data_IF_410338297163
#
_entry.id   IF_410338297163
#
_cell.length_a   1.000
_cell.length_b   1.000
_cell.length_c   1.000
_cell.angle_alpha   90.00
_cell.angle_beta   90.00
_cell.angle_gamma   90.00
#
_symmetry.space_group_name_H-M   'P 1'
#
loop_
_entity.id
_entity.type
_entity.pdbx_description
1 polymer ?
#
# COMPACT_ATOMS: atom_id res chain seq x y z
N UNK A 1 -11.84 -5.56 23.82
CA UNK A 1 -12.43 -5.34 22.09
C UNK A 1 -13.05 -4.17 22.40
N UNK A 2 -12.89 -2.96 22.01
CA UNK A 2 -13.30 -1.16 22.33
C UNK A 2 -14.56 -1.28 21.51
N UNK A 3 -15.47 -0.71 21.96
CA UNK A 3 -16.85 -0.27 21.30
C UNK A 3 -16.87 0.48 19.55
N UNK A 4 -15.76 0.94 19.29
CA UNK A 4 -14.96 1.15 18.17
C UNK A 4 -14.84 -0.13 17.13
N UNK A 5 -13.86 -0.35 17.43
CA UNK A 5 -13.69 -1.88 16.59
C UNK A 5 -15.10 -3.00 16.38
N UNK A 6 -15.65 -2.90 17.21
CA UNK A 6 -17.25 -3.38 16.93
C UNK A 6 -18.05 -3.24 15.48
N UNK A 7 -18.06 -1.48 15.54
CA UNK A 7 -18.60 -0.62 14.42
C UNK A 7 -17.77 -0.45 13.01
N UNK A 8 -16.74 -0.32 13.21
CA UNK A 8 -15.39 -1.06 12.09
C UNK A 8 -15.99 -2.15 11.56
N UNK A 9 -15.89 -3.30 11.97
CA UNK A 9 -15.94 -4.48 11.92
C UNK A 9 -17.64 -5.12 11.27
N UNK A 10 -18.72 -4.25 12.02
CA UNK A 10 -20.46 -4.12 11.30
C UNK A 10 -20.18 -4.08 9.71
N UNK A 11 -19.18 -3.67 8.36
CA UNK A 11 -18.94 -2.96 7.83
C UNK A 11 -19.16 -4.24 6.74
N UNK A 12 -18.01 -5.58 7.31
CA UNK A 12 -18.22 -6.67 6.36
C UNK A 12 -19.77 -7.08 6.59
N UNK A 13 -20.07 -7.49 4.93
CA UNK A 13 -21.20 -8.32 5.02
C UNK A 13 -20.52 -9.44 5.45
N UNK A 14 -21.46 -10.20 6.28
CA UNK A 14 -20.58 -11.50 7.06
C UNK A 14 -20.98 -12.62 6.03
N UNK A 15 -20.00 -12.42 5.33
CA UNK A 15 -19.58 -13.43 4.12
C UNK A 15 -19.24 -14.76 4.82
N UNK A 16 -19.93 -15.56 5.27
CA UNK A 16 -19.87 -16.99 5.74
C UNK A 16 -19.31 -17.80 5.16
N UNK A 17 -17.62 -17.99 5.07
CA UNK A 17 -16.89 -18.36 4.59
C UNK A 17 -16.98 -19.98 4.84
N UNK A 18 -16.67 -21.21 4.31
CA UNK A 18 -16.60 -22.55 4.54
C UNK A 18 -16.01 -22.99 5.67
N UNK A 19 -16.19 -23.38 6.62
CA UNK A 19 -15.85 -23.46 8.25
C UNK A 19 -15.29 -24.69 7.74
N UNK A 20 -15.50 -26.20 7.68
CA UNK A 20 -15.48 -27.43 7.72
C UNK A 20 -14.54 -28.42 6.76
N UNK A 21 -13.33 -29.07 7.57
CA UNK A 21 -12.15 -29.47 6.79
C UNK A 21 -13.32 -30.88 5.54
N UNK A 22 -14.18 -31.22 5.49
CA UNK A 22 -14.64 -31.80 4.28
C UNK A 22 -16.17 -31.06 3.33
N UNK A 23 -16.17 -29.50 3.49
CA UNK A 23 -16.29 -28.90 2.42
C UNK A 23 -15.98 -29.17 1.18
N UNK A 24 -16.97 -29.23 0.10
CA UNK A 24 -16.89 -28.58 -1.61
C UNK A 24 -16.66 -27.72 -1.70
N UNK A 25 -15.67 -27.18 -2.24
CA UNK A 25 -15.56 -25.60 -2.73
C UNK A 25 -15.98 -25.39 -3.85
N UNK A 26 -17.18 -24.62 -3.94
CA UNK A 26 -17.82 -24.00 -5.22
C UNK A 26 -17.53 -22.78 -5.94
N UNK A 27 -17.81 -22.76 -7.41
CA UNK A 27 -16.88 -20.92 -7.58
C UNK A 27 -18.12 -19.89 -6.94
N UNK A 28 -19.25 -20.09 -6.24
CA UNK A 28 -19.59 -19.00 -5.02
C UNK A 28 -19.38 -18.76 -4.14
N UNK A 29 -18.17 -19.75 -3.43
CA UNK A 29 -17.10 -19.74 -2.50
C UNK A 29 -16.10 -18.46 -2.80
N UNK A 30 -15.59 -19.30 -4.05
CA UNK A 30 -14.72 -18.21 -5.18
C UNK A 30 -15.22 -16.60 -5.34
N UNK A 31 -16.52 -16.34 -5.56
CA UNK A 31 -16.82 -14.96 -5.72
C UNK A 31 -16.98 -14.52 -4.42
N UNK A 32 -17.24 -15.07 -3.20
CA UNK A 32 -17.74 -14.55 -1.72
C UNK A 32 -16.28 -14.31 -1.57
N UNK A 33 -15.29 -14.90 -1.40
CA UNK A 33 -14.10 -14.16 -1.22
C UNK A 33 -13.31 -13.47 -2.06
N UNK A 34 -13.49 -12.82 -3.41
CA UNK A 34 -13.00 -12.02 -3.90
C UNK A 34 -13.86 -10.59 -3.26
N UNK A 35 -15.47 -10.99 -3.35
CA UNK A 35 -15.84 -9.81 -2.20
C UNK A 35 -15.45 -8.89 -1.30
N UNK A 36 -15.22 -10.16 -0.21
CA UNK A 36 -14.49 -9.77 0.65
C UNK A 36 -13.11 -8.93 0.89
N UNK A 37 -12.91 -9.32 -0.42
CA UNK A 37 -10.92 -8.69 -0.86
C UNK A 37 -11.18 -7.65 -1.37
N UNK A 38 -12.17 -7.16 -2.28
CA UNK A 38 -12.92 -5.51 -2.51
C UNK A 38 -13.40 -4.90 -1.34
N UNK A 39 -14.03 -5.46 -0.13
CA UNK A 39 -14.78 -4.48 0.40
C UNK A 39 -13.16 -4.27 2.17
N UNK A 40 -12.36 -5.00 1.80
CA UNK A 40 -10.85 -5.21 3.03
C UNK A 40 -10.52 -4.05 2.36
N UNK A 41 -10.36 -3.91 0.61
CA UNK A 41 -9.46 -2.67 0.25
C UNK A 41 -10.57 -1.60 0.39
N UNK A 42 -11.45 -1.56 0.04
CA UNK A 42 -12.47 -0.40 0.63
C UNK A 42 -12.53 0.45 1.48
N UNK A 43 -12.87 -0.55 2.89
CA UNK A 43 -12.89 -0.32 4.28
C UNK A 43 -11.16 0.37 4.07
N UNK A 44 -9.94 0.14 3.90
CA UNK A 44 -8.71 0.00 4.14
C UNK A 44 -8.24 1.57 3.57
N UNK A 45 -8.68 2.13 2.07
CA UNK A 45 -8.74 3.28 1.44
C UNK A 45 -9.53 4.38 2.89
N UNK A 46 -10.65 3.93 3.20
CA UNK A 46 -11.45 4.54 4.66
C UNK A 46 -10.26 5.30 6.02
N UNK A 47 -10.16 3.55 6.35
CA UNK A 47 -9.75 3.64 7.62
C UNK A 47 -8.40 3.53 8.12
N UNK A 48 -7.81 3.19 7.00
CA UNK A 48 -5.97 2.34 7.17
C UNK A 48 -6.02 1.15 7.60
N UNK A 49 -5.10 0.48 7.36
CA UNK A 49 -4.78 -1.35 7.28
C UNK A 49 -4.76 -1.89 9.13
N UNK A 50 -4.81 -0.87 9.80
CA UNK A 50 -3.77 -1.43 10.98
C UNK A 50 -4.91 -2.13 11.71
N UNK A 51 -6.07 -1.77 11.92
CA UNK A 51 -7.24 -2.16 12.28
C UNK A 51 -8.11 -3.59 11.75
N UNK A 52 -7.49 -3.88 10.36
CA UNK A 52 -8.24 -4.72 9.53
C UNK A 52 -7.05 -6.14 9.20
N UNK A 53 -5.92 -5.99 9.72
CA UNK A 53 -5.16 -6.94 9.70
C UNK A 53 -5.14 -8.21 10.36
N UNK A 54 -5.84 -8.68 11.69
CA UNK A 54 -6.05 -9.41 12.45
C UNK A 54 -6.85 -9.96 11.55
N UNK A 55 -8.15 -9.80 10.87
CA UNK A 55 -9.36 -10.16 10.93
C UNK A 55 -8.69 -10.33 9.41
N UNK A 56 -8.33 -9.92 8.37
CA UNK A 56 -7.72 -10.18 7.24
C UNK A 56 -6.46 -11.47 7.43
N UNK A 57 -5.72 -11.39 8.20
CA UNK A 57 -4.12 -12.63 8.54
C UNK A 57 -5.53 -13.92 8.67
N UNK A 58 -6.39 -13.87 9.90
CA UNK A 58 -7.20 -15.11 10.15
C UNK A 58 -8.19 -15.52 9.29
N UNK A 59 -8.51 -14.61 8.39
CA UNK A 59 -9.45 -15.28 6.91
C UNK A 59 -8.20 -16.18 5.97
N UNK A 60 -7.07 -15.38 5.89
CA UNK A 60 -6.42 -15.81 4.91
C UNK A 60 -6.09 -17.67 5.20
N UNK A 61 -5.23 -17.20 6.56
CA UNK A 61 -5.10 -19.04 7.54
C UNK A 61 -5.71 -19.55 7.17
N UNK A 62 -7.13 -19.55 7.16
CA UNK A 62 -8.51 -20.58 7.02
C UNK A 62 -8.75 -20.92 5.49
N UNK A 63 -8.07 -19.52 4.72
CA UNK A 63 -8.65 -20.25 3.34
C UNK A 63 -7.45 -20.99 2.69
N UNK A 64 -6.11 -20.52 3.26
CA UNK A 64 -5.49 -21.80 2.81
C UNK A 64 -5.34 -23.11 3.37
N UNK A 65 -5.87 -22.74 4.54
CA UNK A 65 -6.39 -24.41 5.22
C UNK A 65 -6.79 -24.93 4.09
N UNK A 66 -8.10 -24.28 3.89
CA UNK A 66 -8.80 -24.99 2.74
C UNK A 66 -8.40 -25.86 1.57
N UNK A 67 -7.34 -25.10 1.47
CA UNK A 67 -6.31 -25.28 0.44
C UNK A 67 -6.16 -26.84 0.23
N UNK A 68 -5.91 -27.38 1.47
CA UNK A 68 -5.00 -28.86 1.94
C UNK A 68 -6.77 -29.50 2.39
N UNK A 69 -7.61 -29.18 3.37
CA UNK A 69 -8.45 -30.01 3.55
C UNK A 69 -9.94 -29.89 2.48
N UNK A 70 -10.35 -29.04 1.38
CA UNK A 70 -10.96 -29.13 1.12
C UNK A 70 -11.26 -29.97 -0.53
N UNK A 71 -12.25 -30.40 -0.64
CA UNK A 71 -12.46 -30.90 -2.13
C UNK A 71 -12.78 -30.00 -3.15
N UNK A 72 -12.17 -29.74 -4.32
CA UNK A 72 -12.68 -29.22 -5.82
C UNK A 72 -12.68 -29.68 -6.61
N UNK A 73 -12.80 -29.20 -7.73
CA UNK A 73 -12.87 -29.90 -9.23
C UNK A 73 -11.85 -28.69 -9.91
N UNK A 74 -10.85 -29.06 -10.60
CA UNK A 74 -9.97 -28.60 -11.48
C UNK A 74 -10.00 -26.87 -11.62
N UNK A 75 -10.99 -26.89 -12.14
CA UNK A 75 -11.49 -24.87 -12.48
C UNK A 75 -11.68 -24.14 -11.37
N UNK A 76 -12.16 -24.98 -9.99
CA UNK A 76 -12.63 -24.25 -8.75
C UNK A 76 -11.45 -24.40 -8.31
N UNK A 77 -10.50 -24.94 -8.55
CA UNK A 77 -9.41 -25.22 -7.29
C UNK A 77 -8.38 -23.99 -8.23
N UNK A 78 -8.34 -23.93 -9.19
CA UNK A 78 -7.50 -22.64 -9.84
C UNK A 78 -7.97 -21.46 -9.18
N UNK A 79 -9.05 -21.17 -9.50
CA UNK A 79 -9.86 -20.07 -9.13
C UNK A 79 -9.99 -20.10 -7.48
N UNK A 80 -9.79 -20.35 -7.05
CA UNK A 80 -9.91 -20.63 -5.64
C UNK A 80 -8.66 -20.35 -4.82
N UNK A 81 -7.33 -20.80 -5.20
CA UNK A 81 -5.82 -20.30 -5.39
C UNK A 81 -5.88 -19.14 -5.88
N UNK A 82 -6.35 -18.19 -7.41
CA UNK A 82 -6.16 -17.00 -7.43
C UNK A 82 -7.08 -16.10 -6.26
N UNK A 83 -7.84 -16.46 -5.71
CA UNK A 83 -8.54 -15.64 -4.65
C UNK A 83 -8.22 -15.47 -3.34
N UNK A 84 -7.55 -16.52 -3.13
CA UNK A 84 -6.42 -16.86 -1.98
C UNK A 84 -5.69 -15.74 -2.14
N UNK A 85 -4.53 -16.29 -3.15
CA UNK A 85 -4.19 -15.23 -3.55
C UNK A 85 -4.27 -13.68 -3.33
N UNK A 86 -5.20 -13.20 -3.76
CA UNK A 86 -5.75 -12.08 -3.62
C UNK A 86 -6.21 -11.48 -2.33
N UNK A 87 -6.54 -12.48 -1.10
CA UNK A 87 -6.66 -12.09 -0.58
C UNK A 87 -5.15 -11.93 0.75
N UNK A 88 -4.51 -12.52 0.00
CA UNK A 88 -2.83 -12.46 0.75
C UNK A 88 -2.37 -11.15 0.43
N UNK A 89 -1.86 -10.50 -0.89
CA UNK A 89 -1.94 -9.53 -1.40
C UNK A 89 -2.44 -8.19 -0.86
N UNK A 90 -3.93 -8.12 -0.20
CA UNK A 90 -4.69 -7.01 0.57
C UNK A 90 -4.32 -7.39 2.03
N UNK A 91 -3.89 -8.87 2.54
CA UNK A 91 -3.47 -8.82 3.64
C UNK A 91 -2.21 -8.14 4.19
N UNK A 92 -1.20 -8.68 2.77
CA UNK A 92 0.31 -8.26 3.00
C UNK A 92 0.47 -6.85 2.77
N UNK A 93 -0.40 -5.96 2.05
CA UNK A 93 -0.34 -4.07 1.97
C UNK A 93 -1.35 -3.78 3.10
N UNK A 94 -2.23 -4.61 4.12
CA UNK A 94 -3.01 -3.55 5.40
C UNK A 94 -1.93 -4.10 6.39
N UNK A 95 -1.31 -5.47 6.56
CA UNK A 95 0.26 -5.72 7.02
C UNK A 95 1.36 -4.18 7.07
N UNK A 96 1.46 -4.45 5.59
CA UNK A 96 2.27 -3.23 5.41
C UNK A 96 2.05 -1.70 6.22
N UNK A 97 0.84 -1.09 5.89
CA UNK A 97 0.47 -0.11 6.53
C UNK A 97 0.15 -0.14 7.67
N UNK A 98 0.28 -1.23 8.45
CA UNK A 98 -0.15 -1.45 10.04
C UNK A 98 2.16 -1.43 10.33
N UNK A 99 2.65 -1.25 9.55
CA UNK A 99 4.15 -1.69 9.90
C UNK A 99 4.27 -2.61 10.14
N UNK A 100 3.66 -4.14 10.00
CA UNK A 100 4.12 -5.40 10.00
C UNK A 100 5.75 -6.10 9.18
N UNK A 101 6.26 -5.69 8.74
CA UNK A 101 7.20 -6.08 7.29
C UNK A 101 6.92 -7.61 7.31
N UNK A 102 7.65 -8.18 8.20
CA UNK A 102 7.57 -9.44 8.14
C UNK A 102 6.19 -10.29 7.98
N UNK A 103 5.01 -10.12 8.47
CA UNK A 103 4.10 -10.92 8.28
C UNK A 103 3.75 -10.53 6.50
N UNK A 104 3.90 -8.75 5.65
CA UNK A 104 3.31 -8.71 4.77
C UNK A 104 4.63 -9.45 3.96
N UNK A 105 5.58 -9.57 3.89
CA UNK A 105 6.58 -10.75 3.45
C UNK A 105 6.08 -11.88 3.05
N UNK A 106 5.59 -12.07 4.29
CA UNK A 106 4.72 -14.07 4.14
C UNK A 106 3.58 -13.71 3.07
N UNK A 107 2.88 -13.07 3.49
CA UNK A 107 1.62 -13.19 2.44
C UNK A 107 2.11 -12.54 0.89
N UNK A 108 3.04 -11.70 0.29
CA UNK A 108 3.41 -11.25 -1.22
C UNK A 108 3.97 -13.02 -1.27
N UNK A 109 5.09 -13.86 -0.42
CA UNK A 109 5.46 -14.69 -0.67
C UNK A 109 4.13 -16.25 -0.96
N UNK A 110 3.17 -16.22 -0.16
CA UNK A 110 1.96 -16.93 -0.41
C UNK A 110 1.45 -16.65 -1.67
N UNK A 111 1.35 -15.18 -2.08
CA UNK A 111 0.51 -14.95 -3.38
C UNK A 111 0.86 -14.93 -4.52
N UNK A 112 2.40 -15.09 -4.48
CA UNK A 112 2.94 -15.39 -5.33
C UNK A 112 3.47 -16.88 -5.68
N UNK A 113 3.26 -17.56 -4.66
CA UNK A 113 3.27 -19.21 -4.52
C UNK A 113 1.81 -19.83 -5.61
N UNK A 114 0.81 -19.28 -4.58
CA UNK A 114 -0.41 -19.41 -5.26
C UNK A 114 -0.77 -19.13 -6.87
N UNK A 115 -0.04 -17.96 -7.44
CA UNK A 115 -0.08 -17.52 -8.48
C UNK A 115 0.51 -18.34 -9.57
N UNK A 116 1.56 -18.87 -9.27
CA UNK A 116 2.22 -20.15 -9.80
C UNK A 116 1.85 -21.36 -10.16
N UNK A 117 1.01 -21.67 -8.78
CA UNK A 117 0.47 -22.89 -8.97
C UNK A 117 -1.09 -22.32 -9.77
N UNK A 118 -1.66 -21.25 -9.72
CA UNK A 118 -2.88 -20.89 -10.42
C UNK A 118 -2.75 -20.80 -11.60
N UNK A 119 -1.34 -20.46 -12.63
CA UNK A 119 -0.90 -19.54 -13.64
C UNK A 119 -1.48 -18.43 -13.83
N UNK A 120 -1.37 -17.50 -12.72
CA UNK A 120 -1.90 -16.33 -12.74
C UNK A 120 -1.01 -15.04 -13.05
N UNK A 121 -0.57 -14.78 -14.12
CA UNK A 121 0.19 -13.44 -14.55
C UNK A 121 -0.14 -11.79 -13.60
N UNK A 122 -1.31 -11.67 -13.85
CA UNK A 122 -1.68 -10.47 -13.08
C UNK A 122 -1.91 -10.85 -11.64
N UNK A 123 -1.96 -11.88 -11.14
CA UNK A 123 -1.90 -11.86 -9.86
C UNK A 123 -0.35 -11.82 -9.15
N UNK A 124 0.52 -12.82 -9.61
CA UNK A 124 2.45 -12.64 -9.60
C UNK A 124 2.89 -11.45 -9.76
N UNK A 125 1.94 -10.76 -10.98
CA UNK A 125 2.41 -8.91 -11.07
C UNK A 125 1.88 -7.71 -9.97
N UNK A 126 0.90 -8.22 -9.73
CA UNK A 126 0.01 -7.58 -8.47
C UNK A 126 1.19 -7.80 -6.90
N UNK A 127 1.57 -9.06 -6.87
CA UNK A 127 2.36 -9.26 -5.33
C UNK A 127 3.88 -8.75 -5.50
N UNK A 128 4.65 -8.97 -6.80
CA UNK A 128 5.90 -8.12 -7.23
C UNK A 128 5.80 -6.85 -6.91
N UNK A 129 4.59 -6.26 -7.34
CA UNK A 129 4.33 -4.84 -7.44
C UNK A 129 4.37 -4.17 -5.79
N UNK A 130 3.38 -4.81 -5.03
CA UNK A 130 3.63 -4.85 -3.54
C UNK A 130 4.50 -4.59 -3.07
N UNK A 131 5.40 -6.08 -3.25
CA UNK A 131 6.54 -6.56 -2.83
C UNK A 131 7.74 -5.69 -2.81
N UNK A 132 7.79 -5.01 -4.36
CA UNK A 132 8.44 -4.15 -4.37
C UNK A 132 8.39 -2.18 -3.69
N UNK A 133 6.96 -2.17 -3.79
CA UNK A 133 6.55 -1.14 -2.86
C UNK A 133 7.73 -0.91 -1.34
N UNK A 134 6.96 -2.18 -0.68
CA UNK A 134 7.82 -2.42 0.95
C UNK A 134 9.03 -2.58 0.83
N UNK A 135 9.60 -3.26 -0.13
CA UNK A 135 11.11 -3.14 -0.40
C UNK A 135 11.99 -1.61 -0.37
N UNK A 136 11.04 -0.76 -1.47
CA UNK A 136 12.00 0.58 -1.74
C UNK A 136 11.28 1.32 -0.31
N UNK A 137 10.65 1.05 0.25
CA UNK A 137 10.38 1.48 2.11
C UNK A 137 11.28 1.45 2.61
N UNK A 138 11.76 -0.12 2.69
CA UNK A 138 12.54 -0.26 3.90
C UNK A 138 14.03 -0.12 3.27
N UNK A 139 14.60 -0.09 2.04
CA UNK A 139 16.08 0.74 1.43
C UNK A 139 16.02 2.11 1.95
N UNK A 140 14.93 2.52 2.50
CA UNK A 140 14.97 4.05 2.98
C UNK A 140 15.69 4.11 4.14
N UNK A 141 15.34 3.38 5.08
CA UNK A 141 16.19 2.72 6.50
C UNK A 141 17.57 2.08 6.45
N UNK A 142 17.55 1.48 5.36
CA UNK A 142 19.25 0.40 5.03
C UNK A 142 18.47 -1.05 5.68
N UNK A 143 17.19 -0.99 6.00
CA UNK A 143 16.45 -2.48 6.31
C UNK A 143 16.25 -3.17 4.38
N UNK A 144 16.30 -2.73 3.31
CA UNK A 144 16.35 -4.09 2.15
C UNK A 144 17.13 -3.52 1.54
N UNK A 145 17.97 -3.87 0.25
CA UNK A 145 18.35 -3.56 -0.77
C UNK A 145 17.45 -2.85 -1.67
N UNK A 146 17.74 -1.79 -2.59
CA UNK A 146 17.21 -1.45 -3.63
C UNK A 146 17.65 -1.86 -5.21
N UNK A 147 18.75 -2.97 -4.96
CA UNK A 147 18.80 -3.77 -6.00
C UNK A 147 17.62 -4.78 -6.70
N UNK A 148 17.13 -5.38 -4.92
CA UNK A 148 15.94 -6.30 -5.38
C UNK A 148 14.87 -6.13 -5.00
N UNK A 149 14.71 -4.58 -4.99
CA UNK A 149 13.69 -4.08 -5.77
C UNK A 149 13.26 -4.13 -6.68
N UNK A 150 14.28 -3.46 -7.49
CA UNK A 150 14.40 -3.20 -9.08
C UNK A 150 14.17 -4.35 -9.66
N UNK A 151 14.31 -5.69 -9.11
CA UNK A 151 14.42 -7.14 -9.36
C UNK A 151 12.97 -7.72 -9.75
N UNK A 152 12.53 -7.73 -8.89
CA UNK A 152 10.73 -7.40 -8.99
C UNK A 152 9.82 -6.93 -9.49
N UNK A 153 10.73 -5.50 -9.94
CA UNK A 153 10.04 -4.36 -10.81
C UNK A 153 9.58 -4.93 -11.99
N UNK A 154 11.40 -5.73 -12.27
CA UNK A 154 11.66 -6.29 -13.51
C UNK A 154 10.94 -7.60 -14.50
N UNK A 155 10.79 -8.41 -13.14
CA UNK A 155 9.79 -9.61 -13.21
C UNK A 155 8.61 -9.06 -13.73
N UNK A 156 8.10 -7.84 -13.29
CA UNK A 156 6.47 -7.54 -13.24
C UNK A 156 6.56 -7.13 -15.10
N UNK A 157 7.66 -6.13 -15.44
CA UNK A 157 7.97 -5.58 -17.12
C UNK A 157 7.73 -6.61 -17.25
N UNK A 158 8.55 -8.29 -17.37
CA UNK A 158 8.39 -8.73 -18.17
C UNK A 158 6.90 -9.94 -18.51
N UNK A 159 6.50 -9.87 -17.40
CA UNK A 159 4.94 -10.59 -17.28
C UNK A 159 4.43 -9.85 -18.44
N UNK A 160 4.48 -8.41 -18.16
CA UNK A 160 3.62 -7.47 -18.59
C UNK A 160 4.04 -6.98 -20.21
N UNK A 161 5.08 -7.24 -20.48
CA UNK A 161 5.71 -6.90 -21.79
C UNK A 161 4.87 -6.92 -23.36
N UNK A 162 3.88 -7.79 -23.37
CA UNK A 162 2.99 -8.46 -24.33
C UNK A 162 1.80 -7.03 -24.05
N UNK A 163 1.01 -7.10 -22.79
CA UNK A 163 0.20 -5.92 -22.65
C UNK A 163 0.23 -4.60 -23.45
N UNK A 164 -0.76 -3.97 -23.96
CA UNK A 164 -0.87 -2.86 -24.51
C UNK A 164 -0.47 -1.77 -23.40
N UNK A 165 -0.11 -0.30 -23.63
CA UNK A 165 -0.02 1.14 -23.00
C UNK A 165 -1.12 0.82 -21.81
N UNK A 166 -1.21 1.33 -20.81
CA UNK A 166 -2.37 1.32 -19.58
C UNK A 166 -2.00 1.77 -18.62
N UNK A 167 -2.58 1.69 -17.23
CA UNK A 167 -1.78 1.68 -15.91
C UNK A 167 -0.98 0.67 -15.27
N UNK A 168 -0.56 -0.68 -15.77
CA UNK A 168 -0.56 -1.46 -15.59
C UNK A 168 1.01 -1.36 -16.12
N UNK A 169 1.58 -0.28 -17.11
CA UNK A 169 2.63 -0.10 -17.42
C UNK A 169 2.82 1.40 -16.48
N UNK A 170 2.44 2.60 -16.43
CA UNK A 170 2.46 3.38 -15.45
C UNK A 170 2.86 3.15 -13.78
N UNK A 171 2.33 1.86 -13.44
CA UNK A 171 2.61 1.58 -12.04
C UNK A 171 4.01 0.84 -12.19
N UNK A 172 4.37 -0.17 -12.93
CA UNK A 172 5.57 -0.65 -12.99
C UNK A 172 6.96 0.44 -13.55
N UNK A 173 6.60 1.06 -14.20
CA UNK A 173 7.64 2.05 -14.23
C UNK A 173 7.72 3.36 -13.06
N UNK A 174 6.63 3.81 -12.52
CA UNK A 174 6.60 4.04 -11.26
C UNK A 174 7.16 3.57 -10.33
N UNK A 175 6.89 1.78 -9.84
CA UNK A 175 8.10 0.85 -9.28
C UNK A 175 9.26 1.46 -9.44
N UNK A 176 9.52 1.29 -11.22
CA UNK A 176 11.19 1.18 -10.99
C UNK A 176 11.66 2.63 -10.90
N UNK A 177 10.89 3.40 -11.04
CA UNK A 177 11.61 5.21 -10.50
C UNK A 177 11.61 5.69 -9.24
N UNK A 178 11.19 4.71 -8.42
CA UNK A 178 10.63 4.90 -6.90
C UNK A 178 12.48 3.98 -6.63
N UNK A 179 12.40 2.68 -7.17
CA UNK A 179 13.65 1.84 -6.83
C UNK A 179 15.25 2.52 -7.38
N UNK A 180 14.80 3.38 -8.19
CA UNK A 180 16.07 4.29 -8.89
C UNK A 180 16.47 5.18 -7.53
N UNK A 181 14.99 6.25 -7.33
CA UNK A 181 15.24 7.15 -6.68
C UNK A 181 16.15 6.92 -5.37
N UNK A 182 15.58 5.90 -4.66
CA UNK A 182 16.20 5.15 -3.18
C UNK A 182 17.69 4.45 -3.71
N UNK A 183 18.06 4.15 -4.69
CA UNK A 183 19.42 3.58 -4.73
C UNK A 183 20.04 5.42 -5.32
N UNK A 184 19.70 6.50 -5.59
CA UNK A 184 20.54 7.34 -5.88
C UNK A 184 20.80 7.53 -7.71
N UNK A 185 20.46 6.99 -8.20
CA UNK A 185 20.45 7.02 -9.73
C UNK A 185 19.36 8.34 -10.25
N UNK A 186 19.61 9.52 -9.96
CA UNK A 186 18.52 10.52 -10.56
C UNK A 186 18.05 10.53 -12.25
N UNK A 187 19.17 10.07 -13.15
CA UNK A 187 18.94 9.95 -14.15
C UNK A 187 18.05 8.91 -14.51
N UNK A 188 18.15 7.71 -13.70
CA UNK A 188 17.57 6.56 -14.44
C UNK A 188 15.71 6.74 -13.17
N UNK A 189 15.75 7.53 -12.91
CA UNK A 189 14.46 8.03 -11.92
C UNK A 189 13.64 8.53 -12.86
N UNK A 190 14.53 9.64 -13.10
CA UNK A 190 13.99 10.79 -14.80
C UNK A 190 13.61 9.88 -15.85
N UNK A 191 14.32 9.13 -15.85
CA UNK A 191 13.60 7.92 -17.34
C UNK A 191 13.06 7.15 -16.90
N UNK A 192 12.18 6.95 -16.08
CA UNK A 192 11.47 5.50 -15.37
C UNK A 192 10.10 6.46 -15.22
N UNK A 193 10.48 7.62 -14.60
CA UNK A 193 9.26 8.64 -14.58
C UNK A 193 8.40 9.36 -15.74
N UNK A 194 9.67 9.43 -16.88
CA UNK A 194 8.87 9.87 -17.81
C UNK A 194 8.18 9.02 -18.66
N UNK A 195 8.51 7.61 -18.78
CA UNK A 195 7.74 6.59 -19.29
C UNK A 195 6.29 6.30 -18.12
N UNK A 196 6.73 6.46 -16.63
CA UNK A 196 5.08 6.83 -16.08
C UNK A 196 4.32 7.63 -16.69
N UNK A 197 4.56 8.98 -16.84
CA UNK A 197 4.11 9.77 -17.02
C UNK A 197 3.11 9.64 -18.63
N UNK A 198 4.09 9.38 -19.37
CA UNK A 198 3.74 8.49 -20.92
C UNK A 198 2.34 7.76 -20.84
N UNK A 199 2.84 7.00 -19.83
CA UNK A 199 1.73 5.61 -19.59
C UNK A 199 0.53 5.85 -19.06
N UNK A 200 0.06 6.78 -18.24
CA UNK A 200 -0.53 7.22 -17.68
C UNK A 200 -1.29 8.08 -18.78
N UNK A 201 -0.85 8.91 -19.53
CA UNK A 201 -1.51 9.72 -20.11
C UNK A 201 -2.49 8.78 -21.31
N UNK A 202 -1.84 7.87 -21.66
CA UNK A 202 -2.25 6.73 -22.58
C UNK A 202 -3.28 5.85 -21.88
N UNK A 203 -3.25 5.53 -20.64
CA UNK A 203 -4.31 4.89 -19.86
C UNK A 203 -5.70 6.19 -19.70
N UNK A 204 -5.13 7.51 -19.58
CA UNK A 204 -6.44 8.39 -19.73
C UNK A 204 -6.86 8.26 -20.73
N UNK A 205 -6.39 8.46 -21.78
CA UNK A 205 -7.32 8.19 -23.33
C UNK A 205 -7.87 7.03 -23.68
N UNK A 206 -7.70 6.11 -23.19
CA UNK A 206 -7.39 4.44 -23.73
C UNK A 206 -8.11 3.56 -23.00
N UNK A 207 -7.82 3.78 -21.49
CA UNK A 207 -8.09 2.82 -20.71
C UNK A 207 -9.78 3.28 -19.61
N UNK A 208 -10.62 2.76 -20.03
CA UNK A 208 -11.99 3.47 -19.25
C UNK A 208 -11.91 2.90 -17.87
N UNK A 209 -12.22 3.37 -17.05
CA UNK A 209 -11.94 3.14 -15.25
C UNK A 209 -12.97 1.68 -14.89
N UNK A 210 -13.67 1.68 -15.53
CA UNK A 210 -14.49 0.84 -15.54
C UNK A 210 -14.25 -0.59 -15.99
N UNK A 211 -13.17 -0.49 -17.05
CA UNK A 211 -12.83 -1.34 -17.49
C UNK A 211 -11.33 -2.03 -17.14
N UNK A 212 -10.93 -1.19 -16.27
CA UNK A 212 -9.65 -1.39 -15.74
C UNK A 212 -9.41 -2.28 -14.61
N UNK A 213 -8.83 -3.22 -14.53
CA UNK A 213 -8.88 -4.47 -13.20
C UNK A 213 -9.12 -3.71 -11.75
N UNK A 214 -9.54 -3.94 -10.77
CA UNK A 214 -10.07 -2.75 -10.00
C UNK A 214 -9.00 -2.66 -8.53
N UNK A 215 -7.95 -3.44 -8.70
CA UNK A 215 -6.73 -3.56 -7.81
C UNK A 215 -5.74 -2.15 -8.87
N UNK A 216 -5.91 -1.61 -9.88
CA UNK A 216 -5.23 -0.53 -11.00
C UNK A 216 -5.96 0.72 -10.65
N UNK A 217 -6.92 1.01 -10.42
CA UNK A 217 -8.14 1.97 -9.90
C UNK A 217 -7.14 3.32 -9.35
N UNK A 218 -6.47 2.98 -8.40
CA UNK A 218 -5.89 3.90 -7.91
C UNK A 218 -4.40 4.53 -8.54
N UNK A 219 -3.88 3.91 -9.40
CA UNK A 219 -2.94 4.47 -10.50
C UNK A 219 -3.98 5.67 -11.26
N UNK A 220 -3.24 6.80 -10.75
CA UNK A 220 -3.73 7.90 -11.15
C UNK A 220 -2.91 8.98 -11.53
N UNK A 221 -2.83 10.28 -12.16
CA UNK A 221 -2.09 11.35 -11.91
C UNK A 221 -1.48 11.72 -10.76
N UNK A 222 -2.62 12.16 -9.94
CA UNK A 222 -2.39 12.39 -8.47
C UNK A 222 -1.15 11.21 -8.05
N UNK A 223 -1.47 10.27 -7.64
CA UNK A 223 -0.86 9.15 -7.32
C UNK A 223 0.92 9.11 -7.98
N UNK A 224 0.73 9.06 -9.02
CA UNK A 224 2.22 9.18 -9.96
C UNK A 224 2.88 10.27 -9.61
N UNK A 225 2.37 11.84 -9.34
CA UNK A 225 2.79 12.59 -8.76
C UNK A 225 3.53 12.93 -7.18
N UNK A 226 2.53 11.94 -6.19
CA UNK A 226 2.89 11.35 -5.30
C UNK A 226 4.51 10.52 -4.68
N UNK A 227 4.28 9.86 -5.96
CA UNK A 227 5.81 8.71 -6.39
C UNK A 227 7.12 9.64 -6.75
N UNK A 228 6.65 10.85 -7.69
CA UNK A 228 7.89 11.97 -8.21
C UNK A 228 8.48 12.61 -7.17
N UNK A 229 7.21 13.13 -6.45
CA UNK A 229 7.91 13.78 -5.55
C UNK A 229 8.60 13.04 -4.66
N UNK A 230 8.22 11.40 -4.41
CA UNK A 230 9.30 10.82 -3.47
C UNK A 230 10.41 10.51 -3.85
N UNK A 231 10.62 10.22 -5.20
CA UNK A 231 11.96 10.71 -6.07
C UNK A 231 12.76 11.29 -5.82
N UNK A 232 12.58 13.00 -5.95
CA UNK A 232 12.99 13.86 -6.21
C UNK A 232 13.74 14.23 -4.37
N UNK A 233 12.43 13.73 -3.66
CA UNK A 233 13.32 13.98 -2.02
C UNK A 233 14.25 12.86 -1.88
N UNK A 234 14.62 11.11 -2.47
CA UNK A 234 15.11 10.45 -2.86
C UNK A 234 16.43 10.53 -2.96
N UNK A 235 16.66 11.40 -4.00
CA UNK A 235 17.48 12.41 -5.26
C UNK A 235 18.12 13.43 -4.80
N UNK A 236 17.68 13.62 -3.30
CA UNK A 236 18.04 14.97 -2.78
C UNK A 236 17.42 16.54 -3.15
N UNK A 237 16.77 16.32 -4.17
CA UNK A 237 15.86 17.34 -4.75
C UNK A 237 15.32 18.01 -3.79
N UNK A 238 15.18 18.35 -2.69
CA UNK A 238 14.05 18.24 -1.75
C UNK A 238 12.99 19.77 -2.38
N UNK A 239 13.63 20.98 -2.78
CA UNK A 239 13.02 21.84 -3.65
C UNK A 239 11.94 21.53 -4.66
N UNK A 240 12.35 20.73 -5.36
CA UNK A 240 11.46 20.06 -6.26
C UNK A 240 10.41 19.18 -5.65
N UNK A 241 10.66 18.41 -5.11
CA UNK A 241 10.04 17.46 -4.08
C UNK A 241 8.75 18.13 -3.63
N UNK A 242 9.17 19.31 -2.78
CA UNK A 242 8.08 20.18 -1.77
C UNK A 242 6.78 20.88 -2.56
N UNK A 243 7.34 21.29 -3.59
CA UNK A 243 6.59 21.78 -4.79
C UNK A 243 5.85 20.89 -5.10
N UNK A 244 6.12 20.12 -5.81
CA UNK A 244 5.31 18.30 -5.90
C UNK A 244 3.75 17.53 -4.72
N UNK A 245 4.95 18.02 -3.39
CA UNK A 245 4.00 17.42 -2.47
C UNK A 245 3.35 18.06 -2.25
N UNK A 246 3.40 19.74 -2.32
CA UNK A 246 2.08 20.70 -1.53
C UNK A 246 1.09 20.41 -3.19
N UNK A 247 0.97 19.97 -4.15
CA UNK A 247 0.18 19.76 -5.42
C UNK A 247 -0.49 18.74 -4.46
N UNK A 248 0.03 17.35 -4.70
CA UNK A 248 -0.81 16.21 -4.26
C UNK A 248 -1.23 16.41 -3.07
N UNK A 249 -0.82 17.04 -1.61
CA UNK A 249 -1.82 17.14 -0.51
C UNK A 249 -3.24 17.34 -0.58
N UNK A 250 -3.24 18.77 -1.89
CA UNK A 250 -4.53 19.61 -2.33
C UNK A 250 -5.65 18.42 -3.26
N UNK A 251 -4.92 17.21 -3.60
CA UNK A 251 -5.66 16.52 -4.75
C UNK A 251 -6.69 15.64 -4.04
N UNK A 252 -8.25 15.81 -4.41
CA UNK A 252 -8.91 14.61 -3.99
C UNK A 252 -8.26 13.23 -4.06
N UNK A 253 -8.07 12.40 -2.53
CA UNK A 253 -8.29 10.97 -2.63
C UNK A 253 -9.22 10.24 -1.04
N UNK A 254 -9.53 9.15 -0.95
CA UNK A 254 -9.91 8.64 -0.21
C UNK A 254 -9.44 9.22 1.35
N UNK A 255 -9.83 9.50 2.62
CA UNK A 255 -9.42 9.80 3.84
C UNK A 255 -7.96 9.02 3.92
N UNK A 256 -7.90 7.78 3.89
CA UNK A 256 -6.33 7.97 4.30
C UNK A 256 -5.27 8.28 3.43
N UNK A 257 -5.92 8.07 2.36
CA UNK A 257 -4.80 8.82 1.40
C UNK A 257 -4.43 9.74 1.40
N UNK A 258 -5.29 10.91 1.97
CA UNK A 258 -5.25 12.16 2.23
C UNK A 258 -4.22 12.24 3.10
N UNK A 259 -4.54 11.70 4.26
CA UNK A 259 -3.70 11.80 5.42
C UNK A 259 -2.39 11.73 4.92
N UNK A 260 -2.54 10.81 4.54
CA UNK A 260 -1.18 9.91 3.57
C UNK A 260 0.18 10.88 3.17
N UNK A 261 -1.05 12.08 2.09
CA UNK A 261 -0.06 12.68 1.49
C UNK A 261 -0.07 13.75 1.80
N UNK A 262 -0.77 14.48 2.66
CA UNK A 262 -0.12 15.64 3.80
C UNK A 262 0.44 15.40 4.80
N UNK A 263 0.64 13.79 5.51
CA UNK A 263 1.91 13.63 6.07
C UNK A 263 3.09 13.79 5.35
N UNK A 264 3.49 13.25 4.03
CA UNK A 264 4.74 13.58 3.33
C UNK A 264 5.18 15.02 2.76
N UNK A 265 3.70 16.05 2.51
CA UNK A 265 4.01 17.17 2.62
C UNK A 265 5.07 18.21 3.81
N UNK A 266 4.48 17.45 5.16
CA UNK A 266 4.43 18.15 6.46
C UNK A 266 6.31 17.63 6.35
N UNK A 267 6.38 16.32 6.31
CA UNK A 267 7.70 15.87 6.37
C UNK A 267 8.81 16.97 5.35
N UNK A 268 8.46 16.91 3.83
CA UNK A 268 8.85 18.08 3.27
C UNK A 268 9.65 19.04 3.53
N UNK A 269 8.17 19.60 4.31
CA UNK A 269 8.30 21.22 4.88
C UNK A 269 9.76 21.46 5.85
N UNK A 270 9.45 19.95 6.84
CA UNK A 270 10.92 19.95 7.50
C UNK A 270 11.66 19.68 7.35
N UNK A 271 12.11 19.14 6.27
CA UNK A 271 13.01 18.48 5.99
C UNK A 271 14.07 19.58 4.88
N UNK A 272 13.21 20.97 4.37
CA UNK A 272 13.41 22.04 3.63
C UNK A 272 13.61 23.01 4.88
N UNK A 273 13.34 23.10 5.99
CA UNK A 273 13.63 23.70 7.30
C UNK A 273 12.31 24.63 7.72
N UNK A 274 11.23 24.79 7.11
CA UNK A 274 10.06 24.78 7.44
C UNK A 274 9.18 24.63 8.71
N UNK A 275 9.80 24.66 9.46
CA UNK A 275 9.45 23.63 10.85
C UNK A 275 8.27 24.00 11.31
N UNK A 276 7.64 25.13 11.58
CA UNK A 276 6.46 25.74 11.84
C UNK A 276 5.35 25.39 10.97
N UNK A 277 5.77 25.54 9.59
CA UNK A 277 4.52 25.19 8.86
C UNK A 277 4.54 23.46 8.71
N UNK A 278 5.64 22.88 8.66
CA UNK A 278 5.78 21.58 8.86
C UNK A 278 4.66 21.17 10.06
N UNK A 279 4.82 21.66 11.39
CA UNK A 279 3.57 21.11 12.67
C UNK A 279 2.69 21.59 12.26
N UNK A 280 2.11 22.84 11.39
CA UNK A 280 0.86 23.20 11.44
C UNK A 280 0.51 22.42 10.97
N UNK A 281 0.71 21.70 9.37
CA UNK A 281 0.55 20.52 8.45
C UNK A 281 0.23 19.38 9.24
N UNK A 282 1.32 19.23 10.28
CA UNK A 282 0.79 17.82 10.23
C UNK A 282 0.04 17.76 12.06
N UNK A 283 -0.48 18.37 12.44
CA UNK A 283 -1.40 18.65 13.72
C UNK A 283 -2.43 17.83 12.88
N UNK A 284 -3.36 18.74 11.40
CA UNK A 284 -4.29 18.19 11.22
C UNK A 284 -3.74 17.03 10.85
N UNK A 285 -3.14 16.22 10.41
CA UNK A 285 -2.97 14.70 10.04
C UNK A 285 -3.20 14.17 11.74
N UNK A 286 -2.26 14.36 12.61
CA UNK A 286 -2.62 13.70 13.81
C UNK A 286 -3.96 13.96 14.15
N UNK A 287 -4.63 14.27 14.39
CA UNK A 287 -6.19 14.72 14.36
C UNK A 287 -6.62 13.12 13.77
N UNK A 288 -6.52 13.21 12.31
CA UNK A 288 -7.19 12.48 11.60
C UNK A 288 -6.58 11.19 12.21
N UNK A 289 -5.30 10.89 12.28
CA UNK A 289 -5.18 9.60 13.15
C UNK A 289 -5.27 9.08 14.60
N UNK A 290 -5.58 10.04 15.20
CA UNK A 290 -6.27 10.13 16.70
C UNK A 290 -7.71 9.31 16.48
N UNK A 291 -8.59 10.16 15.63
CA UNK A 291 -9.65 10.09 15.27
C UNK A 291 -10.48 8.68 14.84
N UNK A 292 -10.14 8.53 13.22
CA UNK A 292 -10.37 7.39 12.31
C UNK A 292 -9.24 7.08 11.82
N UNK A 293 -7.87 7.38 11.63
CA UNK A 293 -6.87 7.03 10.38
C UNK A 293 -5.91 6.06 11.08
N UNK A 294 -6.22 4.50 10.95
CA UNK A 294 -5.51 3.62 11.86
C UNK A 294 -4.61 2.84 10.45
N UNK A 295 -3.45 3.87 10.44
CA UNK A 295 -1.87 3.85 9.75
C UNK A 295 -1.09 3.82 10.35
N UNK A 296 0.05 3.24 10.62
CA UNK A 296 1.13 3.33 11.27
C UNK A 296 2.14 4.08 10.55
N UNK A 297 2.39 3.68 8.86
CA UNK A 297 2.53 3.87 7.68
C UNK A 297 2.24 5.78 7.41
N UNK A 298 1.54 6.00 7.61
CA UNK A 298 1.28 7.40 7.96
C UNK A 298 1.72 8.59 8.95
N UNK A 299 1.60 7.53 10.27
CA UNK A 299 2.16 8.53 11.43
C UNK A 299 3.90 8.09 11.79
N UNK A 300 4.61 6.88 10.41
CA UNK A 300 5.96 7.21 10.34
C UNK A 300 6.31 8.27 9.87
N UNK A 301 5.34 8.46 8.86
CA UNK A 301 5.80 9.23 7.32
C UNK A 301 6.28 10.89 8.45
N UNK A 302 5.38 11.26 9.36
CA UNK A 302 5.47 12.22 10.50
C UNK A 302 7.26 12.72 11.30
N UNK A 303 7.49 11.54 11.06
CA UNK A 303 9.11 11.24 11.82
C UNK A 303 9.72 12.54 11.67
N UNK A 304 10.14 13.33 10.11
CA UNK A 304 10.75 14.11 9.93
C UNK A 304 10.52 15.76 10.88
N UNK A 305 9.41 15.74 10.90
CA UNK A 305 8.42 16.77 11.80
C UNK A 305 8.58 16.57 13.01
N UNK A 306 8.71 15.65 13.53
CA UNK A 306 8.91 15.01 15.40
C UNK A 306 10.25 15.65 15.63
N UNK A 307 11.17 14.77 14.82
CA UNK A 307 12.67 15.70 15.07
C UNK A 307 12.93 17.05 15.08
N UNK A 308 12.10 17.46 13.79
CA UNK A 308 12.49 19.11 13.56
C UNK A 308 11.90 19.78 14.92
N UNK A 309 10.69 19.25 15.60
CA UNK A 309 9.87 19.93 16.45
C UNK A 309 10.30 19.80 18.08
N UNK A 310 10.95 18.69 17.93
CA UNK A 310 11.62 18.44 19.15
C UNK A 310 13.05 19.45 19.55
N UNK A 311 13.35 20.10 18.69
CA UNK A 311 14.59 21.33 18.51
C UNK A 311 13.62 22.51 18.98
N UNK A 312 12.40 22.37 18.79
CA UNK A 312 11.90 24.21 18.72
C UNK A 312 10.90 24.28 19.91
N UNK A 313 10.50 25.82 20.72
CA UNK A 313 10.36 26.22 21.83
C UNK A 313 8.99 26.17 21.23
N UNK A 314 8.00 25.70 22.02
CA UNK A 314 6.17 25.82 21.83
C UNK A 314 5.53 24.69 20.77
N UNK A 315 6.46 23.65 20.74
CA UNK A 315 5.65 22.57 19.62
C UNK A 315 5.69 21.28 20.73
N UNK A 316 5.73 21.76 22.25
CA UNK A 316 5.47 20.22 23.03
C UNK A 316 4.52 19.62 22.82
N UNK A 317 3.43 19.98 22.31
CA UNK A 317 1.85 19.33 22.25
C UNK A 317 1.77 18.65 21.29
N UNK A 318 2.50 18.87 19.90
CA UNK A 318 2.65 17.98 18.93
C UNK A 318 3.66 16.90 18.91
N UNK A 319 4.71 17.01 20.00
CA UNK A 319 5.73 16.14 20.10
C UNK A 319 4.97 15.17 21.04
N UNK A 320 4.12 15.55 22.19
CA UNK A 320 3.51 14.60 22.83
C UNK A 320 2.36 13.71 22.75
N UNK A 321 1.43 14.29 21.68
CA UNK A 321 0.65 13.73 21.05
C UNK A 321 1.56 12.73 19.69
N UNK A 322 2.12 13.09 19.27
CA UNK A 322 2.47 12.48 18.26
C UNK A 322 3.58 10.55 19.31
N UNK A 323 4.15 11.48 20.08
CA UNK A 323 4.88 10.17 20.95
C UNK A 323 4.10 9.38 21.75
N UNK A 324 2.51 10.06 22.04
CA UNK A 324 1.65 8.88 22.81
C UNK A 324 0.96 8.36 21.72
N UNK A 325 0.54 8.54 20.20
CA UNK A 325 0.07 7.74 18.96
C UNK A 325 1.10 6.52 18.80
N UNK A 326 2.74 6.75 19.05
CA UNK A 326 3.58 6.52 18.38
C UNK A 326 3.90 5.32 19.68
N UNK A 327 3.50 5.13 20.74
CA UNK A 327 3.58 4.03 21.95
C UNK A 327 2.23 3.44 21.93
N UNK A 328 1.11 4.38 21.49
CA UNK A 328 -0.07 3.17 21.27
C UNK A 328 -0.55 2.28 20.10
N UNK A 329 0.62 2.65 19.23
CA UNK A 329 0.38 1.62 17.77
C UNK A 329 1.58 0.82 17.64
N UNK A 330 2.86 1.49 18.77
CA UNK A 330 4.04 0.43 18.77
C UNK A 330 3.84 -0.89 19.61
N UNK A 331 3.06 -0.67 20.65
CA UNK A 331 2.53 -1.93 21.88
C UNK A 331 1.29 -2.72 21.21
N UNK A 332 1.11 -2.46 19.80
CA UNK A 332 -0.21 -3.20 19.51
C UNK A 332 0.66 -4.79 19.09
N UNK A 333 2.11 -4.88 18.50
CA UNK A 333 3.05 -5.85 18.52
C UNK A 333 4.03 -6.43 19.26
N UNK A 334 3.96 -6.42 20.27
CA UNK A 334 5.52 -7.27 21.28
C UNK A 334 4.51 -8.62 21.86
#
# INVERSE_FOLDING_TARGET
MKRRDLAKLAAFTAVSLPTAATSRISMDDVHKLNALTIDLDAIDQLVGGADLVEHARRTLERSLGLLNTAAFDGRTAKAWMSAVGNLAIITGWLAYDGAQHALARRCYSDALSLAACSEDDDLTVHALLNASLQTIGLARTGEASPSYALALVRRAADLMRRRPPGRIQALISVREAAAHGVNGDGQAFQRAMAVAWREMDEAASHEPLEECQTWLRFVTHAELRGHEARGWADTGNSARALALYEVSAREPARPRNSAHARAWFSAALARTGDTPRAVHEATSVLADLEAEIASTRTLKSLNPVRTAAGSWAGMDEFVERFDALARSKGHVHA
#
